data_IF_027065486132
#
_entry.id   IF_027065486132
#
_cell.length_a   1.000
_cell.length_b   1.000
_cell.length_c   1.000
_cell.angle_alpha   90.00
_cell.angle_beta   90.00
_cell.angle_gamma   90.00
#
_symmetry.space_group_name_H-M   'P 1'
#
loop_
_entity.id
_entity.type
_entity.pdbx_description
1 polymer ?
#
# COMPACT_ATOMS: atom_id res chain seq x y z
N UNK A 1 22.31 52.51 -38.44
CA UNK A 1 22.10 53.62 -37.53
C UNK A 1 21.15 53.60 -36.82
N UNK A 2 21.13 53.53 -35.37
CA UNK A 2 19.69 53.40 -34.65
C UNK A 2 19.64 51.99 -34.35
N UNK A 3 20.19 51.71 -33.47
CA UNK A 3 20.44 52.26 -31.91
C UNK A 3 19.18 51.63 -30.73
N UNK A 4 19.05 50.60 -30.13
CA UNK A 4 18.90 49.99 -28.77
C UNK A 4 18.14 50.53 -28.09
N UNK A 5 17.36 49.86 -27.44
CA UNK A 5 16.32 49.60 -26.45
C UNK A 5 16.28 48.44 -25.86
N UNK A 6 16.84 47.66 -25.05
CA UNK A 6 17.00 47.63 -23.46
C UNK A 6 15.83 47.66 -22.86
N UNK A 7 15.07 47.17 -22.26
CA UNK A 7 14.74 45.96 -21.23
C UNK A 7 14.73 44.29 -21.18
N UNK A 8 15.56 43.77 -20.41
CA UNK A 8 15.62 43.00 -19.58
C UNK A 8 14.20 42.52 -19.68
N UNK A 9 13.76 41.03 -20.14
CA UNK A 9 13.19 39.40 -19.58
C UNK A 9 13.80 38.47 -18.81
N UNK A 10 14.18 38.87 -17.49
CA UNK A 10 15.35 37.75 -16.57
C UNK A 10 13.79 37.38 -17.01
N UNK A 11 14.75 35.72 -17.46
CA UNK A 11 13.38 34.39 -17.17
C UNK A 11 13.08 34.00 -15.71
N UNK A 12 12.17 34.47 -15.18
CA UNK A 12 11.22 33.98 -14.05
C UNK A 12 10.73 31.98 -14.44
N UNK A 13 11.81 31.18 -14.70
CA UNK A 13 11.78 30.17 -15.02
C UNK A 13 11.45 29.21 -13.37
N UNK A 14 10.10 29.09 -12.98
CA UNK A 14 9.53 28.31 -11.90
C UNK A 14 9.66 27.18 -11.74
N UNK A 15 11.05 26.91 -11.62
CA UNK A 15 11.03 24.99 -11.26
C UNK A 15 9.77 24.66 -10.51
N UNK A 16 8.60 24.33 -10.89
CA UNK A 16 7.53 24.01 -10.28
C UNK A 16 8.16 21.99 -10.46
N UNK A 17 9.13 22.48 -8.92
CA UNK A 17 9.05 20.65 -8.45
C UNK A 17 7.85 19.99 -8.08
N UNK A 18 7.34 19.10 -8.78
CA UNK A 18 6.17 18.03 -8.85
C UNK A 18 6.24 17.23 -7.68
N UNK A 19 5.65 17.99 -6.62
CA UNK A 19 5.22 17.25 -4.86
C UNK A 19 4.78 16.32 -5.62
N UNK A 20 4.75 14.82 -5.43
CA UNK A 20 4.25 13.75 -6.32
C UNK A 20 3.51 13.73 -4.19
N UNK A 21 2.49 14.53 -4.13
CA UNK A 21 1.43 14.43 -3.24
C UNK A 21 0.81 12.86 -3.20
N UNK A 22 0.79 12.38 -2.61
CA UNK A 22 -0.38 11.06 -2.80
C UNK A 22 -1.16 11.37 -2.63
N UNK A 23 -2.10 11.25 -3.83
CA UNK A 23 -3.23 11.48 -3.61
C UNK A 23 -4.25 10.17 -2.71
N UNK A 24 -4.70 10.79 -1.96
CA UNK A 24 -5.48 9.82 -0.98
C UNK A 24 -6.85 9.43 -1.95
N UNK A 25 -7.39 8.12 -1.49
CA UNK A 25 -8.15 8.08 -2.36
C UNK A 25 -9.96 9.28 -2.29
N UNK A 26 -10.24 9.44 -3.38
CA UNK A 26 -11.33 10.14 -3.00
C UNK A 26 -12.71 9.30 -2.79
N UNK A 27 -12.80 8.16 -3.34
CA UNK A 27 -14.18 7.46 -2.95
C UNK A 27 -13.75 6.44 -2.07
N UNK A 28 -15.60 6.29 -1.38
CA UNK A 28 -15.08 5.33 -0.03
C UNK A 28 -14.75 4.44 -1.13
N UNK A 29 -15.41 3.54 -1.73
CA UNK A 29 -15.01 2.36 -2.84
C UNK A 29 -13.39 2.12 -2.72
N UNK A 30 -12.27 3.12 -3.13
CA UNK A 30 -11.33 2.74 -3.65
C UNK A 30 -10.44 2.95 -1.89
N UNK A 31 -11.01 3.75 -1.08
CA UNK A 31 -10.31 3.37 0.50
C UNK A 31 -10.55 1.78 0.75
N UNK A 32 -11.78 1.15 0.73
CA UNK A 32 -12.13 0.02 1.23
C UNK A 32 -11.32 -0.86 0.40
N UNK A 33 -11.14 -0.83 -0.93
CA UNK A 33 -10.14 -1.80 -1.38
C UNK A 33 -8.81 -1.60 -1.13
N UNK A 34 -8.18 -0.32 -0.67
CA UNK A 34 -6.72 -0.04 -0.40
C UNK A 34 -6.84 -0.89 1.45
N UNK A 35 -7.52 -0.80 1.71
CA UNK A 35 -7.42 -0.67 3.18
C UNK A 35 -7.80 -2.32 3.29
N UNK A 36 -8.78 -3.53 2.79
CA UNK A 36 -8.92 -4.53 2.65
C UNK A 36 -8.05 -5.38 1.76
N UNK A 37 -7.38 -4.79 1.06
CA UNK A 37 -5.76 -5.15 0.40
C UNK A 37 -4.76 -5.55 1.30
N UNK A 38 -4.48 -4.31 2.26
CA UNK A 38 -3.40 -4.31 3.26
C UNK A 38 -4.07 -5.15 4.53
N UNK A 39 -5.14 -5.26 4.58
CA UNK A 39 -5.47 -6.30 5.91
C UNK A 39 -5.06 -7.37 5.03
N UNK A 40 -5.03 -7.71 4.12
CA UNK A 40 -5.21 -9.05 3.78
C UNK A 40 -3.72 -9.62 3.77
N UNK A 41 -2.96 -8.56 3.11
CA UNK A 41 -1.09 -8.99 2.96
C UNK A 41 -0.23 -9.04 4.61
N UNK A 42 -1.17 -8.27 5.39
CA UNK A 42 -0.53 -8.25 6.72
C UNK A 42 -1.14 -9.92 7.48
N UNK A 43 -2.22 -10.42 6.83
CA UNK A 43 -2.45 -11.44 7.36
C UNK A 43 -1.91 -12.53 7.24
N UNK A 44 -1.20 -12.50 5.78
CA UNK A 44 -0.23 -13.49 5.36
C UNK A 44 0.95 -13.40 6.24
N UNK A 45 1.42 -12.14 6.55
CA UNK A 45 3.18 -12.01 6.76
C UNK A 45 2.92 -12.11 8.23
N UNK A 46 1.56 -12.37 9.29
CA UNK A 46 0.87 -12.41 10.47
C UNK A 46 1.64 -14.01 11.02
N UNK A 47 0.71 -14.91 9.80
CA UNK A 47 0.67 -15.99 9.98
C UNK A 47 2.10 -17.25 9.57
N UNK A 48 2.98 -16.03 8.45
CA UNK A 48 3.85 -16.44 8.32
C UNK A 48 5.11 -16.44 9.35
N UNK A 49 5.18 -15.11 10.21
CA UNK A 49 5.80 -14.62 11.56
C UNK A 49 5.34 -15.75 12.85
N UNK A 50 4.19 -15.70 12.75
CA UNK A 50 3.80 -17.16 13.54
C UNK A 50 4.53 -18.25 13.78
N UNK A 51 4.83 -18.71 12.63
CA UNK A 51 5.86 -19.87 12.23
C UNK A 51 7.05 -19.86 12.42
N UNK A 52 7.50 -18.90 12.34
CA UNK A 52 9.05 -18.59 12.69
C UNK A 52 9.63 -17.54 13.44
N UNK A 53 9.08 -16.14 13.82
CA UNK A 53 9.44 -15.18 14.54
C UNK A 53 8.29 -14.46 15.47
N UNK A 54 7.70 -15.37 16.45
CA UNK A 54 6.45 -15.23 17.20
C UNK A 54 6.28 -13.96 17.82
N UNK A 55 6.99 -12.98 18.20
CA UNK A 55 6.85 -12.13 19.37
C UNK A 55 6.95 -11.22 17.77
N UNK A 56 7.45 -10.45 16.25
CA UNK A 56 7.05 -9.96 15.67
C UNK A 56 5.40 -10.31 15.19
N UNK A 57 5.00 -11.45 14.63
CA UNK A 57 3.75 -11.54 14.69
C UNK A 57 2.24 -10.57 15.22
N UNK A 58 3.14 -10.32 16.29
CA UNK A 58 1.71 -9.66 17.37
C UNK A 58 2.08 -8.24 16.97
N UNK A 59 2.75 -7.68 16.59
CA UNK A 59 3.26 -6.32 15.75
C UNK A 59 2.48 -6.23 14.80
N UNK A 60 2.74 -6.99 13.95
CA UNK A 60 1.70 -7.31 12.66
C UNK A 60 0.60 -7.14 12.65
N UNK A 61 -0.01 -8.27 13.56
CA UNK A 61 -1.67 -8.21 14.23
C UNK A 61 -2.26 -7.17 14.30
N UNK A 62 -1.37 -6.28 15.11
CA UNK A 62 -2.07 -4.84 15.52
C UNK A 62 -2.47 -4.02 14.17
N UNK A 63 -1.22 -4.23 13.19
CA UNK A 63 -1.55 -3.49 12.39
C UNK A 63 -2.45 -3.63 11.49
N UNK A 64 -2.79 -4.96 11.10
CA UNK A 64 -3.95 -5.74 10.46
C UNK A 64 -5.06 -5.49 10.91
N UNK A 65 -5.56 -5.14 12.68
CA UNK A 65 -6.69 -5.16 13.31
C UNK A 65 -6.74 -3.80 12.73
N UNK A 66 -5.96 -2.51 12.69
CA UNK A 66 -6.11 -1.39 12.42
C UNK A 66 -6.64 -1.31 11.15
N UNK A 67 -6.15 -1.59 9.93
CA UNK A 67 -6.77 -1.76 8.69
C UNK A 67 -7.87 -2.76 8.71
N UNK A 68 -8.33 -3.41 9.31
CA UNK A 68 -9.17 -4.34 9.71
C UNK A 68 -10.43 -3.16 10.26
N UNK A 69 -10.55 -2.43 10.91
CA UNK A 69 -11.32 -1.80 11.61
C UNK A 69 -11.69 -0.27 10.36
N UNK A 70 -10.47 0.20 9.71
CA UNK A 70 -10.62 1.36 8.63
C UNK A 70 -11.19 0.40 7.73
N UNK A 71 -11.74 -1.10 7.09
CA UNK A 71 -12.80 -1.43 6.17
C UNK A 71 -14.07 -1.07 6.76
N UNK A 72 -14.19 -1.76 8.10
CA UNK A 72 -15.49 -1.39 8.98
C UNK A 72 -15.87 -0.07 9.03
N UNK A 73 -15.37 0.65 9.20
CA UNK A 73 -15.45 2.54 9.37
C UNK A 73 -15.94 2.85 8.15
N UNK A 74 -15.29 2.64 6.78
CA UNK A 74 -15.92 3.46 5.21
C UNK A 74 -16.64 2.09 4.58
N UNK A 75 -16.95 1.07 4.89
CA UNK A 75 -17.91 -0.13 4.13
C UNK A 75 -19.03 0.77 3.96
N UNK A 76 -19.60 1.62 5.29
CA UNK A 76 -20.68 1.99 4.74
C UNK A 76 -21.05 2.92 3.87
N UNK A 77 -20.10 4.18 3.53
CA UNK A 77 -20.38 5.18 2.88
C UNK A 77 -20.07 4.25 1.70
N UNK A 78 -18.96 3.40 1.44
CA UNK A 78 -18.51 3.02 0.34
C UNK A 78 -19.83 1.94 -0.12
N UNK A 79 -20.96 1.33 0.22
CA UNK A 79 -22.13 0.67 0.41
C UNK A 79 -22.88 1.80 -0.26
N UNK A 80 -23.16 2.60 0.14
CA UNK A 80 -24.10 4.00 -0.62
C UNK A 80 -23.40 4.88 -1.98
N UNK A 81 -22.13 4.37 -2.07
CA UNK A 81 -21.55 4.12 -3.55
C UNK A 81 -22.23 2.70 -4.13
N UNK A 82 -22.12 2.15 -4.13
CA UNK A 82 -22.68 0.91 -5.07
C UNK A 82 -21.98 -0.46 -4.63
N UNK A 83 -21.01 -0.26 -3.95
CA UNK A 83 -19.70 -1.89 -3.20
C UNK A 83 -20.77 -2.60 -2.55
N UNK A 84 -20.59 -3.72 -3.01
CA UNK A 84 -21.08 -5.07 -1.97
C UNK A 84 -20.00 -5.35 -1.28
N UNK A 85 -20.40 -5.81 -0.10
CA UNK A 85 -19.27 -6.40 1.12
C UNK A 85 -18.95 -7.31 0.86
N UNK A 86 -19.65 -8.38 0.13
CA UNK A 86 -18.52 -9.48 -0.34
C UNK A 86 -17.60 -8.70 -1.24
N UNK A 87 -17.67 -7.99 -2.10
CA UNK A 87 -16.17 -7.38 -2.91
C UNK A 87 -15.14 -7.10 -2.01
N UNK A 88 -15.28 -6.46 -0.73
CA UNK A 88 -14.39 -6.05 0.06
C UNK A 88 -13.65 -7.41 0.82
N UNK A 89 -14.39 -8.05 1.34
CA UNK A 89 -13.49 -9.97 1.49
C UNK A 89 -12.80 -10.05 0.54
N UNK A 90 -13.70 -10.21 -0.58
CA UNK A 90 -12.72 -10.74 -1.83
C UNK A 90 -11.33 -10.37 -2.26
N UNK A 91 -11.42 -8.79 -1.86
CA UNK A 91 -9.93 -8.22 -1.71
C UNK A 91 -8.86 -8.32 -0.71
N UNK A 92 -9.23 -8.63 0.37
CA UNK A 92 -8.66 -9.11 1.16
C UNK A 92 -8.13 -10.54 1.18
N UNK A 93 -8.87 -11.92 1.12
CA UNK A 93 -8.57 -13.31 0.57
C UNK A 93 -7.43 -13.18 -0.65
N UNK A 94 -7.58 -12.28 -1.45
CA UNK A 94 -7.10 -12.48 -3.08
C UNK A 94 -5.82 -11.76 -2.16
N UNK A 95 -5.39 -10.55 -1.69
CA UNK A 95 -4.20 -10.01 -1.34
C UNK A 95 -3.54 -10.52 -0.45
N UNK A 96 -4.16 -11.88 0.53
CA UNK A 96 -3.81 -12.35 1.63
C UNK A 96 -3.04 -13.68 0.77
N UNK A 97 -3.95 -14.05 -0.18
CA UNK A 97 -3.09 -15.45 -1.30
C UNK A 97 -2.16 -14.83 -1.74
N UNK A 98 -2.25 -13.78 -2.43
CA UNK A 98 -0.50 -13.01 -3.30
C UNK A 98 0.05 -13.18 -2.40
N UNK A 99 0.26 -12.74 -1.35
CA UNK A 99 1.52 -12.35 0.01
C UNK A 99 1.78 -13.16 0.52
N UNK A 100 0.77 -14.41 0.36
CA UNK A 100 1.51 -15.51 0.77
C UNK A 100 2.01 -16.82 -0.39
N UNK A 101 2.22 -16.40 -1.41
CA UNK A 101 2.91 -16.90 -2.30
C UNK A 101 4.56 -16.27 -2.75
N UNK A 102 4.34 -15.18 -2.20
CA UNK A 102 5.99 -14.67 -2.47
C UNK A 102 6.17 -14.72 -1.27
N UNK A 103 6.01 -14.82 -0.05
CA UNK A 103 6.41 -15.58 1.54
C UNK A 103 7.09 -16.94 1.03
N UNK A 104 5.88 -17.81 0.92
CA UNK A 104 6.50 -18.93 0.22
C UNK A 104 7.64 -19.50 -0.36
N UNK A 105 7.30 -18.71 -1.33
CA UNK A 105 8.75 -18.37 -2.30
C UNK A 105 9.65 -17.88 -2.18
N UNK A 106 9.83 -16.88 -0.62
CA UNK A 106 11.12 -16.49 -0.48
C UNK A 106 11.79 -17.43 0.45
N UNK A 107 10.92 -18.26 1.08
CA UNK A 107 11.13 -18.96 2.34
C UNK A 107 11.42 -20.43 1.84
N UNK A 108 10.84 -20.89 0.76
CA UNK A 108 11.16 -22.50 0.10
C UNK A 108 11.42 -22.62 -1.29
N UNK A 109 12.02 -21.42 -1.94
CA UNK A 109 12.53 -21.18 -3.44
C UNK A 109 13.35 -21.88 -3.29
N UNK A 110 13.94 -22.53 -4.75
CA UNK A 110 15.01 -23.58 -4.80
C UNK A 110 15.75 -22.63 -5.94
N UNK A 111 15.36 -21.99 -6.49
CA UNK A 111 16.02 -20.52 -7.03
C UNK A 111 16.45 -19.33 -6.28
N UNK A 112 18.05 -18.89 -5.91
CA UNK A 112 18.19 -17.94 -4.45
C UNK A 112 17.79 -16.73 -5.32
N UNK A 113 17.98 -16.26 -6.54
CA UNK A 113 17.42 -14.80 -7.27
C UNK A 113 15.99 -14.76 -7.07
N UNK A 114 15.09 -15.69 -7.62
CA UNK A 114 13.48 -15.14 -7.75
C UNK A 114 13.09 -15.46 -5.88
N UNK A 115 14.16 -16.27 -5.57
CA UNK A 115 13.87 -16.23 -3.59
C UNK A 115 14.17 -14.54 -3.08
N UNK A 116 14.98 -14.19 -3.64
CA UNK A 116 15.05 -12.73 -3.51
C UNK A 116 14.27 -11.92 -3.75
N UNK A 117 13.98 -11.81 -5.08
CA UNK A 117 13.10 -10.91 -5.95
C UNK A 117 11.99 -11.16 -5.26
N UNK A 118 11.36 -12.36 -4.49
CA UNK A 118 9.88 -12.60 -4.13
C UNK A 118 10.05 -11.95 -2.27
N UNK A 119 11.26 -12.10 -1.40
CA UNK A 119 11.19 -11.16 -0.19
C UNK A 119 10.67 -9.80 -0.40
N UNK A 120 11.96 -9.03 -1.47
CA UNK A 120 12.17 -7.82 -2.22
C UNK A 120 10.67 -7.23 -2.18
N UNK A 121 9.99 -7.96 -3.12
CA UNK A 121 8.15 -7.70 -3.43
C UNK A 121 7.64 -8.03 -2.28
N UNK A 122 7.35 -8.69 -1.38
CA UNK A 122 6.90 -9.03 -0.28
C UNK A 122 6.93 -7.44 1.13
N UNK A 123 8.21 -7.31 0.94
CA UNK A 123 8.50 -6.53 1.78
C UNK A 123 8.09 -4.73 1.33
N UNK A 124 8.13 -4.39 0.57
CA UNK A 124 7.97 -3.48 -0.34
C UNK A 124 6.29 -3.23 -0.32
N UNK A 125 5.91 -4.42 -0.24
CA UNK A 125 4.01 -4.52 -0.05
C UNK A 125 3.70 -3.73 1.04
N UNK A 126 4.13 -4.82 2.33
CA UNK A 126 4.00 -4.36 3.22
C UNK A 126 4.10 -2.82 3.70
N UNK A 127 5.38 -2.33 3.13
CA UNK A 127 5.89 -1.00 3.81
C UNK A 127 5.17 -0.30 2.86
N UNK A 128 4.53 -0.64 1.85
CA UNK A 128 3.57 0.66 1.05
C UNK A 128 2.14 0.36 2.21
N UNK A 129 1.72 -0.53 3.01
CA UNK A 129 1.14 -0.57 3.70
C UNK A 129 1.11 0.43 4.62
N UNK A 130 2.12 0.06 5.54
CA UNK A 130 2.68 0.40 6.80
C UNK A 130 2.69 2.08 7.07
N UNK A 131 3.06 2.72 5.38
CA UNK A 131 2.83 3.99 5.31
C UNK A 131 2.07 4.65 5.33
N UNK A 132 0.46 4.36 4.73
CA UNK A 132 -0.56 4.58 5.39
C UNK A 132 -0.99 4.80 6.63
N UNK A 133 -1.09 3.59 7.49
CA UNK A 133 -1.22 4.13 9.07
C UNK A 133 -0.12 5.16 9.83
N UNK A 134 1.32 5.50 9.35
CA UNK A 134 1.97 6.23 10.40
C UNK A 134 1.58 7.52 9.75
N UNK A 135 1.26 7.97 8.99
CA UNK A 135 1.42 9.55 7.72
C UNK A 135 2.71 9.49 7.62
N UNK A 136 2.79 9.86 6.00
CA UNK A 136 4.29 10.36 5.31
C UNK A 136 4.78 11.41 6.26
#
# INVERSE_FOLDING_TARGET
MSSLKTFAIAGISSLILPTLAAALPEKATDRVQVFATCAGRLSALEESQRLFEGPLSEKTATRRDMFSLLVDATLPDAKDEGLNGRTALHWRVEAKMAQAVLLQQAMFGTDPLRSAQAQTAADQHIATCEQLLLGA
#
